data_IF_123191383245
#
_entry.id   IF_123191383245
#
_cell.length_a   1.000
_cell.length_b   1.000
_cell.length_c   1.000
_cell.angle_alpha   90.00
_cell.angle_beta   90.00
_cell.angle_gamma   90.00
#
_symmetry.space_group_name_H-M   'P 1'
#
loop_
_entity.id
_entity.type
_entity.pdbx_description
1 polymer ?
#
# COMPACT_ATOMS: atom_id res chain seq x y z
N UNK A 1 15.04 10.89 13.40
CA UNK A 1 14.02 9.16 13.58
C UNK A 1 13.68 8.88 14.13
N UNK A 2 12.11 8.54 14.46
CA UNK A 2 11.75 7.75 15.65
C UNK A 2 10.56 6.24 14.97
N UNK A 3 10.69 5.35 15.31
CA UNK A 3 10.05 4.28 15.66
C UNK A 3 8.97 3.79 16.10
N UNK A 4 7.81 4.08 15.74
CA UNK A 4 6.30 4.47 16.27
C UNK A 4 5.15 2.86 16.15
N UNK A 5 4.62 2.39 17.61
CA UNK A 5 4.60 1.07 17.53
C UNK A 5 3.03 0.83 17.01
N UNK A 6 2.60 0.59 15.75
CA UNK A 6 1.06 0.17 14.99
C UNK A 6 1.12 -1.14 14.78
N UNK A 7 -0.24 -1.19 14.26
CA UNK A 7 -0.96 -2.45 13.90
C UNK A 7 -0.45 -2.57 12.67
N UNK A 8 0.27 -3.51 12.01
CA UNK A 8 0.19 -3.96 10.65
C UNK A 8 -1.51 -4.63 10.37
N UNK A 9 -2.03 -4.81 10.87
CA UNK A 9 -3.78 -4.73 9.74
C UNK A 9 -4.54 -3.55 9.17
N UNK A 10 -5.31 -3.54 8.11
CA UNK A 10 -5.74 -2.57 6.90
C UNK A 10 -4.68 -1.43 6.95
N UNK A 11 -3.39 -1.75 6.81
CA UNK A 11 -2.41 -0.52 7.30
C UNK A 11 -2.76 -0.64 5.44
N UNK A 12 -2.17 0.61 4.83
CA UNK A 12 -2.13 1.37 3.84
C UNK A 12 -1.07 2.41 4.13
N UNK A 13 0.28 2.64 3.91
CA UNK A 13 0.79 3.71 4.20
C UNK A 13 0.90 4.53 3.24
N UNK A 14 0.20 5.76 3.04
CA UNK A 14 -0.36 6.46 1.82
C UNK A 14 0.59 7.46 1.87
N UNK A 15 1.39 8.35 1.12
CA UNK A 15 1.99 9.20 1.14
C UNK A 15 1.26 10.79 0.09
N UNK A 16 1.25 11.60 0.97
CA UNK A 16 0.78 13.13 0.18
C UNK A 16 1.60 14.48 0.61
N UNK A 17 2.28 14.84 -0.51
CA UNK A 17 3.74 15.70 -0.30
C UNK A 17 4.81 15.64 0.82
N UNK A 18 4.16 16.39 2.36
CA UNK A 18 5.23 15.83 3.03
C UNK A 18 4.86 15.24 4.48
N UNK A 19 3.76 14.57 4.27
CA UNK A 19 3.37 13.93 5.14
C UNK A 19 2.91 12.17 4.84
N UNK A 20 3.43 10.88 5.85
CA UNK A 20 2.68 10.32 5.60
C UNK A 20 1.07 9.68 6.12
N UNK A 21 0.46 9.39 5.87
CA UNK A 21 -0.56 9.00 6.00
C UNK A 21 -0.98 7.41 6.81
N UNK A 22 -1.33 7.07 7.78
CA UNK A 22 -1.69 5.31 8.34
C UNK A 22 -3.11 5.66 8.61
N UNK A 23 -3.82 4.50 8.30
CA UNK A 23 -5.07 4.29 8.97
C UNK A 23 -4.86 2.55 9.56
N UNK A 24 -5.98 2.56 10.45
CA UNK A 24 -6.09 1.52 11.20
C UNK A 24 -7.23 1.96 11.73
N UNK A 25 -8.40 0.96 11.45
CA UNK A 25 -9.73 0.69 12.33
C UNK A 25 -10.52 2.04 12.56
N UNK A 26 -10.67 2.37 11.78
CA UNK A 26 -11.31 4.08 11.79
C UNK A 26 -10.17 5.14 12.11
N UNK A 27 -9.65 4.92 12.57
CA UNK A 27 -8.69 6.22 12.89
C UNK A 27 -7.42 6.41 11.25
N UNK A 28 -7.38 7.63 11.27
CA UNK A 28 -6.29 8.19 10.54
C UNK A 28 -5.05 8.90 11.25
N UNK A 29 -4.43 8.66 10.94
CA UNK A 29 -2.77 8.99 11.41
C UNK A 29 -2.58 9.75 10.53
N UNK A 30 -1.55 10.86 10.78
CA UNK A 30 -0.78 11.73 10.18
C UNK A 30 0.90 11.69 10.78
N UNK A 31 2.03 11.30 9.93
CA UNK A 31 3.15 11.17 10.12
C UNK A 31 4.09 12.36 9.67
N UNK A 32 4.55 13.71 9.95
CA UNK A 32 5.00 14.80 9.65
C UNK A 32 6.23 14.34 9.55
N UNK A 33 6.91 15.58 8.90
CA UNK A 33 8.67 15.71 9.29
C UNK A 33 9.25 15.86 9.97
N UNK A 34 8.45 16.00 11.13
CA UNK A 34 9.47 16.43 12.81
C UNK A 34 9.10 15.09 13.42
N UNK A 35 8.68 13.78 12.93
CA UNK A 35 8.33 12.80 13.70
C UNK A 35 7.23 12.87 14.60
N UNK A 36 6.30 13.89 14.19
CA UNK A 36 4.71 13.59 15.12
C UNK A 36 3.98 12.73 14.26
N UNK A 37 3.59 11.95 15.23
CA UNK A 37 2.21 11.05 14.48
C UNK A 37 1.26 11.22 15.36
N UNK A 38 0.36 11.91 14.72
CA UNK A 38 -0.78 12.58 15.27
C UNK A 38 -2.44 11.82 15.19
N UNK A 39 -3.42 11.76 15.46
CA UNK A 39 -4.50 11.28 14.86
C UNK A 39 -5.11 12.85 14.65
N UNK A 40 -5.65 12.49 13.00
CA UNK A 40 -6.22 13.68 12.43
C UNK A 40 -7.57 13.98 12.61
N UNK A 41 -8.32 12.34 11.98
CA UNK A 41 -9.36 11.81 11.90
C UNK A 41 -9.69 10.57 12.71
N UNK A 42 -10.95 10.46 13.09
CA UNK A 42 -11.37 9.21 13.31
C UNK A 42 -13.29 9.07 12.39
N UNK A 43 -13.10 7.57 11.59
CA UNK A 43 -14.84 7.51 11.23
C UNK A 43 -14.13 6.16 11.22
N UNK A 44 -15.53 5.51 11.33
CA UNK A 44 -15.49 3.98 11.16
C UNK A 44 -15.63 3.81 9.54
N UNK A 45 -15.96 4.54 9.02
CA UNK A 45 -16.22 4.26 7.24
C UNK A 45 -15.23 4.67 6.21
N UNK A 46 -13.94 4.95 6.90
CA UNK A 46 -12.99 5.71 6.14
C UNK A 46 -12.22 4.52 5.23
N UNK A 47 -12.61 4.52 4.14
CA UNK A 47 -12.10 3.30 3.24
C UNK A 47 -11.12 3.63 1.93
N UNK A 48 -10.33 4.98 1.66
CA UNK A 48 -9.86 5.05 0.53
C UNK A 48 -8.87 6.42 1.41
N UNK A 49 -7.80 6.51 1.27
CA UNK A 49 -6.46 7.99 0.69
C UNK A 49 -5.65 7.87 -0.57
N UNK A 50 -6.02 8.89 -0.65
CA UNK A 50 -4.73 8.99 -1.63
C UNK A 50 -4.24 10.85 -2.18
N UNK A 51 -3.85 11.34 -2.75
CA UNK A 51 -2.84 12.04 -3.17
C UNK A 51 -3.26 13.29 -4.87
N UNK A 52 -3.72 13.40 -4.78
CA UNK A 52 -3.90 14.39 -5.60
C UNK A 52 -3.07 14.88 -6.37
N UNK A 53 -2.86 15.27 -7.78
CA UNK A 53 -1.50 15.57 -9.03
C UNK A 53 -0.80 17.31 -8.37
N UNK A 54 -1.78 18.09 -7.66
CA UNK A 54 -1.22 18.60 -6.87
C UNK A 54 -0.43 18.66 -5.44
N UNK A 55 -0.43 17.12 -5.08
CA UNK A 55 -0.01 17.20 -3.99
C UNK A 55 -1.53 17.12 -2.22
N UNK A 56 -2.34 17.13 -2.87
CA UNK A 56 -3.08 17.18 -1.61
C UNK A 56 -3.78 15.81 -1.76
N UNK A 57 -4.17 16.10 -0.01
CA UNK A 57 -4.35 14.41 0.52
C UNK A 57 -5.73 14.80 0.71
N UNK A 58 -6.49 13.48 0.16
CA UNK A 58 -8.06 13.51 -0.08
C UNK A 58 -8.55 11.79 0.89
N UNK A 59 -9.88 11.57 1.04
CA UNK A 59 -9.96 10.90 2.14
C UNK A 59 -11.51 10.47 1.93
N UNK A 60 -12.23 9.48 1.38
CA UNK A 60 -13.26 8.74 1.30
C UNK A 60 -13.76 7.73 2.69
N UNK A 61 -15.06 8.20 3.28
CA UNK A 61 -15.59 7.36 4.05
C UNK A 61 -17.23 7.61 3.54
N UNK A 62 -17.69 6.41 3.22
CA UNK A 62 -18.55 5.18 2.38
C UNK A 62 -18.80 6.61 1.51
N UNK A 63 -19.96 7.62 1.48
CA UNK A 63 -20.54 8.33 0.27
C UNK A 63 -20.15 9.43 0.41
N UNK A 64 -19.36 10.10 1.46
CA UNK A 64 -18.54 11.53 1.88
C UNK A 64 -17.29 11.50 1.35
N UNK A 65 -16.81 13.10 1.19
CA UNK A 65 -15.49 13.17 0.82
C UNK A 65 -14.75 14.18 1.60
N UNK A 66 -13.92 14.20 1.91
CA UNK A 66 -12.99 14.63 2.84
C UNK A 66 -11.66 15.33 2.67
N UNK A 67 -10.83 16.16 3.16
CA UNK A 67 -9.75 16.84 2.13
C UNK A 67 -8.80 17.25 3.29
N UNK A 68 -7.76 17.37 3.75
CA UNK A 68 -6.57 17.84 4.48
C UNK A 68 -6.04 18.80 4.26
N UNK A 69 -6.20 19.84 4.44
CA UNK A 69 -5.78 21.41 4.56
C UNK A 69 -4.43 21.55 4.70
N UNK A 70 -4.07 20.93 5.43
CA UNK A 70 -2.45 20.97 6.21
C UNK A 70 -2.65 21.07 7.84
N UNK A 71 -4.25 21.24 8.08
CA UNK A 71 -4.13 21.76 9.36
C UNK A 71 -5.38 20.66 10.06
N UNK A 72 -6.68 20.75 9.39
CA UNK A 72 -7.60 20.23 9.35
C UNK A 72 -8.26 19.31 8.55
N UNK A 73 -9.01 18.05 8.82
CA UNK A 73 -10.01 17.74 7.63
C UNK A 73 -11.10 18.40 7.75
N UNK A 74 -11.40 18.83 6.36
CA UNK A 74 -12.90 19.35 6.14
C UNK A 74 -13.59 18.40 4.93
N UNK A 75 -14.99 18.51 5.49
CA UNK A 75 -15.77 17.85 4.39
C UNK A 75 -15.76 18.92 2.96
N UNK A 76 -15.99 17.76 1.74
CA UNK A 76 -16.10 18.45 0.24
C UNK A 76 -17.10 18.38 0.01
N UNK A 77 -17.76 19.30 -0.79
CA UNK A 77 -19.32 19.18 -1.36
C UNK A 77 -19.28 18.77 -2.58
N UNK A 78 -20.05 17.42 -2.79
CA UNK A 78 -19.78 16.91 -3.78
C UNK A 78 -18.92 15.76 -4.12
N UNK A 79 -18.57 14.47 -5.15
CA UNK A 79 -17.86 13.99 -5.55
C UNK A 79 -16.48 14.60 -5.69
N UNK A 80 -15.50 14.90 -4.90
CA UNK A 80 -13.75 15.84 -5.51
C UNK A 80 -14.21 15.31 -7.12
N UNK A 81 -14.38 13.70 -7.07
CA UNK A 81 -13.92 13.45 -8.33
C UNK A 81 -15.26 13.22 -9.48
N UNK A 82 -16.64 13.58 -8.96
CA UNK A 82 -17.56 13.87 -9.86
C UNK A 82 -18.19 14.90 -10.14
N UNK A 83 -17.74 15.90 -9.50
CA UNK A 83 -18.94 17.26 -10.00
C UNK A 83 -18.03 18.32 -10.94
N UNK A 84 -16.70 18.09 -10.66
CA UNK A 84 -15.95 19.08 -11.61
C UNK A 84 -14.17 18.67 -11.94
N UNK A 85 -13.85 17.10 -11.48
CA UNK A 85 -12.87 16.89 -12.02
C UNK A 85 -13.43 15.22 -12.36
N UNK A 86 -13.92 14.98 -14.08
CA UNK A 86 -13.15 14.69 -14.76
C UNK A 86 -11.81 14.78 -15.10
N UNK A 87 -11.38 13.64 -14.91
CA UNK A 87 -9.73 12.93 -14.88
C UNK A 87 -9.51 13.59 -16.29
N UNK A 88 -9.12 15.09 -16.71
CA UNK A 88 -9.17 15.51 -18.02
C UNK A 88 -7.49 15.39 -18.34
N UNK A 89 -7.18 14.07 -18.69
CA UNK A 89 -5.45 14.11 -18.92
C UNK A 89 -5.59 14.03 -20.49
N UNK A 90 -4.33 15.46 -20.61
CA UNK A 90 -4.06 15.31 -21.88
C UNK A 90 -3.11 14.86 -22.64
N UNK A 91 -3.35 14.05 -23.66
CA UNK A 91 -2.81 13.32 -24.46
C UNK A 91 -2.41 14.15 -26.20
N UNK A 92 -1.65 15.07 -25.89
CA UNK A 92 -0.96 15.38 -27.69
C UNK A 92 -2.45 16.61 -27.50
N UNK A 93 -3.55 16.16 -28.85
CA UNK A 93 -4.10 16.78 -29.11
C UNK A 93 -5.82 16.78 -28.81
N UNK A 94 -5.71 16.06 -27.53
CA UNK A 94 -6.82 15.26 -27.01
C UNK A 94 -6.86 15.37 -25.36
N UNK A 95 -8.10 15.53 -25.20
CA UNK A 95 -8.38 15.84 -23.47
C UNK A 95 -9.29 14.65 -23.44
N UNK A 96 -8.55 13.39 -23.05
CA UNK A 96 -9.46 12.02 -22.09
C UNK A 96 -10.19 12.27 -20.95
N UNK A 97 -10.98 11.55 -20.98
CA UNK A 97 -12.17 11.34 -19.77
C UNK A 97 -12.98 10.52 -20.19
N UNK A 98 -13.41 9.82 -18.77
CA UNK A 98 -13.98 8.21 -18.16
C UNK A 98 -14.99 8.60 -17.71
N UNK A 99 -15.94 7.57 -17.66
CA UNK A 99 -17.32 7.76 -16.57
C UNK A 99 -17.49 5.47 -16.44
N UNK A 100 -17.17 6.11 -15.40
CA UNK A 100 -17.83 3.96 -14.97
C UNK A 100 -18.91 4.46 -14.39
N UNK A 101 -19.93 4.96 -14.35
CA UNK A 101 -21.13 5.06 -13.75
C UNK A 101 -21.79 3.58 -13.98
N UNK A 102 -21.55 3.29 -15.11
CA UNK A 102 -21.98 1.92 -16.03
C UNK A 102 -21.37 0.94 -15.88
N UNK A 103 -20.42 0.65 -14.62
CA UNK A 103 -19.89 -0.96 -14.60
C UNK A 103 -20.68 -2.39 -14.23
N UNK A 104 -19.80 -2.76 -15.74
CA UNK A 104 -18.57 -2.98 -15.63
C UNK A 104 -18.10 -2.30 -16.95
N UNK A 105 -19.28 -1.75 -17.92
CA UNK A 105 -18.70 -0.85 -19.03
C UNK A 105 -17.82 0.61 -18.50
N UNK A 106 -17.22 1.19 -19.23
CA UNK A 106 -16.55 2.35 -18.91
C UNK A 106 -16.45 3.14 -20.07
N UNK A 107 -17.55 4.38 -19.92
CA UNK A 107 -17.32 5.48 -21.12
C UNK A 107 -16.40 5.81 -21.10
N UNK A 108 -15.38 5.64 -22.43
CA UNK A 108 -14.35 6.16 -22.94
C UNK A 108 -14.54 7.59 -23.80
N UNK A 109 -14.38 8.96 -23.15
CA UNK A 109 -14.56 10.37 -24.02
C UNK A 109 -13.27 10.56 -24.53
N UNK A 110 -12.91 11.67 -25.92
CA UNK A 110 -11.67 12.09 -25.92
C UNK A 110 -12.27 13.40 -26.59
N UNK A 111 -12.05 14.60 -26.43
CA UNK A 111 -12.29 15.77 -26.93
C UNK A 111 -10.84 16.45 -27.69
N UNK A 112 -11.27 16.50 -29.14
CA UNK A 112 -9.78 17.20 -29.31
C UNK A 112 -10.17 18.35 -29.35
N UNK A 113 -8.43 19.36 -29.10
CA UNK A 113 -8.25 20.20 -28.29
C UNK A 113 -8.90 21.59 -29.44
N UNK A 114 -8.29 20.98 -30.50
CA UNK A 114 -8.30 22.23 -31.79
C UNK A 114 -9.65 22.54 -32.17
N UNK A 115 -10.54 22.15 -32.14
CA UNK A 115 -12.06 21.61 -33.10
C UNK A 115 -13.10 21.07 -32.16
N UNK A 116 -13.11 20.94 -30.68
CA UNK A 116 -13.99 20.53 -29.72
C UNK A 116 -14.73 19.05 -30.67
N UNK A 117 -14.29 18.37 -31.41
CA UNK A 117 -14.52 16.81 -31.88
C UNK A 117 -14.50 15.82 -31.04
N UNK A 118 -15.35 15.38 -30.32
CA UNK A 118 -15.82 14.48 -29.32
C UNK A 118 -15.48 12.98 -30.13
N UNK A 119 -14.79 12.03 -29.95
CA UNK A 119 -14.43 10.22 -29.91
C UNK A 119 -15.30 10.00 -28.90
N UNK A 120 -16.17 8.95 -28.62
CA UNK A 120 -16.26 8.22 -27.39
C UNK A 120 -16.45 6.77 -27.82
N UNK A 121 -15.90 6.23 -26.71
CA UNK A 121 -15.72 4.39 -26.88
C UNK A 121 -16.51 3.55 -25.85
N UNK A 122 -17.23 2.90 -26.04
CA UNK A 122 -17.95 2.16 -24.35
C UNK A 122 -18.27 1.22 -24.79
N UNK A 123 -16.83 -0.02 -23.59
CA UNK A 123 -16.74 -1.70 -23.88
C UNK A 123 -16.34 -1.67 -22.34
N UNK A 124 -16.70 -2.76 -21.86
CA UNK A 124 -16.32 -3.69 -20.89
C UNK A 124 -14.76 -4.11 -21.00
N UNK A 125 -14.06 -3.86 -19.57
CA UNK A 125 -12.47 -4.42 -19.34
C UNK A 125 -11.81 -4.00 -20.11
N UNK A 126 -12.33 -2.85 -20.93
CA UNK A 126 -10.97 -2.26 -21.31
C UNK A 126 -10.37 -0.92 -20.49
N UNK A 127 -8.70 -0.60 -20.55
CA UNK A 127 -8.02 -0.45 -19.91
C UNK A 127 -7.41 0.85 -21.34
N UNK A 128 -7.62 2.11 -21.34
CA UNK A 128 -7.18 2.94 -22.10
C UNK A 128 -5.46 3.41 -21.70
N UNK A 129 -4.77 3.19 -22.59
CA UNK A 129 -3.25 3.32 -22.36
C UNK A 129 -2.96 4.73 -23.49
N UNK A 130 -3.14 5.00 -24.63
CA UNK A 130 -2.37 6.50 -25.03
C UNK A 130 -3.79 6.60 -26.23
N UNK A 131 -3.15 7.98 -26.81
CA UNK A 131 -4.00 8.82 -28.03
C UNK A 131 -3.05 9.33 -28.67
N UNK A 132 -3.16 8.88 -30.08
CA UNK A 132 -1.76 9.81 -30.74
C UNK A 132 -2.38 9.74 -32.53
N UNK A 133 -2.28 10.77 -33.37
CA UNK A 133 -2.43 10.77 -34.72
C UNK A 133 -4.06 10.47 -34.61
N UNK A 134 -5.21 10.52 -34.33
CA UNK A 134 -6.56 9.91 -34.52
C UNK A 134 -6.64 9.02 -34.40
N UNK A 135 -5.85 8.51 -33.86
CA UNK A 135 -5.32 6.81 -32.80
C UNK A 135 -5.45 6.46 -31.69
N UNK A 136 -6.19 5.26 -30.97
CA UNK A 136 -6.74 5.45 -29.21
C UNK A 136 -6.46 3.85 -28.93
N UNK A 137 -5.44 3.63 -28.29
CA UNK A 137 -5.16 2.73 -28.11
C UNK A 137 -5.31 1.88 -26.59
N UNK A 138 -6.03 0.86 -26.48
CA UNK A 138 -6.52 0.15 -25.45
C UNK A 138 -5.93 -0.98 -24.83
N UNK A 139 -5.84 -1.58 -24.15
CA UNK A 139 -5.66 -2.71 -23.63
C UNK A 139 -7.15 -3.77 -22.83
N UNK A 140 -7.52 -4.93 -23.64
CA UNK A 140 -8.62 -5.77 -24.27
C UNK A 140 -8.31 -6.98 -22.93
N UNK A 141 -8.33 -6.96 -21.45
CA UNK A 141 -8.30 -7.87 -20.81
C UNK A 141 -8.64 -9.23 -21.11
N UNK A 142 -10.42 -9.10 -21.66
CA UNK A 142 -10.58 -10.14 -22.24
C UNK A 142 -10.29 -10.96 -23.21
N UNK A 143 -9.42 -9.82 -24.52
CA UNK A 143 -8.58 -10.51 -25.71
C UNK A 143 -7.45 -10.84 -25.21
N UNK A 144 -6.80 -10.37 -24.22
CA UNK A 144 -4.94 -10.51 -23.83
C UNK A 144 -4.48 -9.25 -24.56
N UNK A 145 -5.32 -8.17 -25.75
CA UNK A 145 -4.84 -7.67 -26.84
C UNK A 145 -4.33 -6.22 -26.61
N UNK A 146 -3.82 -5.70 -26.82
CA UNK A 146 -3.26 -3.85 -27.43
C UNK A 146 -4.32 -3.83 -28.55
N UNK A 147 -5.44 -2.73 -28.61
CA UNK A 147 -6.23 -2.77 -29.61
C UNK A 147 -5.72 -1.35 -30.06
N UNK A 148 -6.43 -1.04 -31.37
CA UNK A 148 -5.70 0.20 -31.71
C UNK A 148 -7.03 0.71 -32.54
N UNK A 149 -8.11 1.53 -32.09
CA UNK A 149 -9.31 2.31 -32.74
C UNK A 149 -8.92 3.62 -33.29
N UNK A 150 -9.56 3.36 -34.54
CA UNK A 150 -9.39 5.11 -35.58
C UNK A 150 -10.72 5.74 -34.92
N UNK A 151 -10.87 6.96 -35.49
CA UNK A 151 -11.87 8.01 -35.87
C UNK A 151 -13.13 7.43 -36.45
N UNK A 152 -12.61 6.32 -37.52
CA UNK A 152 -14.22 5.77 -38.48
C UNK A 152 -14.23 4.23 -37.27
N UNK A 153 -13.97 3.92 -36.02
CA UNK A 153 -14.39 3.23 -34.96
C UNK A 153 -13.91 1.78 -35.64
N UNK A 154 -12.66 1.79 -36.66
CA UNK A 154 -12.34 0.53 -36.82
C UNK A 154 -11.44 0.14 -35.91
N UNK A 155 -11.32 -1.02 -35.64
CA UNK A 155 -10.50 -1.40 -34.33
C UNK A 155 -9.38 -2.63 -35.02
N UNK A 156 -8.50 -2.35 -34.54
CA UNK A 156 -7.09 -3.54 -34.90
C UNK A 156 -6.55 -4.03 -33.94
N UNK A 157 -6.23 -5.25 -33.81
CA UNK A 157 -4.86 -5.98 -32.77
C UNK A 157 -3.92 -5.31 -33.25
N UNK A 158 -2.92 -4.35 -32.53
CA UNK A 158 -1.55 -4.12 -32.65
C UNK A 158 -0.37 -4.97 -31.59
N UNK A 159 -0.50 -5.64 -30.43
CA UNK A 159 -0.15 -6.56 -30.09
C UNK A 159 -1.61 -8.06 -29.42
N UNK A 160 -0.84 -9.08 -29.47
CA UNK A 160 -1.45 -9.82 -28.75
C UNK A 160 -0.97 -10.74 -28.05
N UNK A 161 -0.98 -10.81 -26.55
CA UNK A 161 -0.40 -11.64 -25.44
C UNK A 161 -0.78 -12.85 -25.54
N UNK A 162 -0.20 -14.35 -26.23
CA UNK A 162 -0.20 -14.95 -25.98
C UNK A 162 -0.22 -15.87 -24.98
N UNK A 163 -0.63 -16.20 -23.43
CA UNK A 163 -0.71 -16.51 -22.46
C UNK A 163 -1.58 -16.51 -21.51
N UNK A 164 -1.44 -17.55 -20.63
CA UNK A 164 -2.51 -17.55 -19.66
C UNK A 164 -2.89 -16.52 -18.61
N UNK A 165 -1.75 -15.79 -18.22
CA UNK A 165 -1.49 -14.74 -16.92
C UNK A 165 -1.56 -13.33 -17.91
N UNK A 166 -1.74 -12.47 -17.78
CA UNK A 166 -0.95 -11.21 -18.29
C UNK A 166 -1.56 -10.24 -17.77
N UNK A 167 -0.44 -9.22 -17.19
CA UNK A 167 -0.16 -7.98 -16.52
C UNK A 167 0.16 -6.67 -17.48
N UNK A 168 -0.54 -5.99 -17.14
CA UNK A 168 0.41 -4.44 -17.98
C UNK A 168 0.29 -3.55 -16.66
N UNK A 169 1.34 -2.57 -17.23
CA UNK A 169 1.64 -1.08 -16.62
C UNK A 169 1.79 -0.16 -17.94
N UNK A 170 1.45 1.16 -17.48
CA UNK A 170 1.92 1.75 -18.22
C UNK A 170 2.86 3.23 -18.27
N UNK A 171 3.65 3.68 -18.71
CA UNK A 171 4.46 4.91 -18.23
C UNK A 171 4.40 5.77 -19.50
N UNK A 172 4.01 6.43 -19.94
CA UNK A 172 3.79 7.29 -21.02
C UNK A 172 3.08 6.41 -22.26
N UNK A 173 4.17 6.16 -23.54
CA UNK A 173 3.66 5.88 -24.39
C UNK A 173 4.60 4.48 -24.59
N UNK A 174 4.95 3.65 -23.51
CA UNK A 174 5.52 3.07 -22.79
C UNK A 174 4.81 1.83 -21.99
N UNK A 175 4.51 0.33 -22.53
CA UNK A 175 3.68 -0.76 -22.09
C UNK A 175 4.43 -1.52 -21.54
N UNK A 176 4.84 -1.90 -20.38
CA UNK A 176 5.50 -3.27 -19.65
C UNK A 176 4.09 -3.99 -19.59
N UNK A 177 4.85 -5.35 -20.55
CA UNK A 177 3.63 -6.47 -20.15
C UNK A 177 4.32 -7.79 -19.88
N UNK A 178 4.13 -8.23 -18.36
CA UNK A 178 4.11 -9.23 -17.48
C UNK A 178 3.29 -10.55 -18.75
N UNK A 179 4.16 -11.38 -18.84
CA UNK A 179 3.22 -12.85 -19.37
C UNK A 179 3.65 -13.75 -18.88
N UNK A 180 3.00 -14.77 -18.40
CA UNK A 180 2.93 -16.03 -17.92
C UNK A 180 2.08 -17.12 -18.32
N UNK A 181 2.90 -18.23 -19.15
CA UNK A 181 2.25 -19.64 -19.21
C UNK A 181 2.07 -20.54 -17.90
N UNK A 182 1.02 -21.92 -17.91
CA UNK A 182 1.51 -22.59 -17.10
C UNK A 182 2.93 -23.59 -16.96
N UNK A 183 3.80 -23.82 -16.31
CA UNK A 183 4.78 -23.90 -15.97
C UNK A 183 5.94 -23.27 -17.23
N UNK A 184 5.73 -22.31 -17.78
CA UNK A 184 6.80 -21.82 -18.23
C UNK A 184 7.28 -20.75 -17.85
N UNK A 185 8.52 -20.33 -17.66
CA UNK A 185 8.76 -18.74 -16.81
C UNK A 185 7.86 -17.48 -17.13
N UNK A 186 7.98 -16.59 -16.33
CA UNK A 186 7.23 -14.96 -16.64
C UNK A 186 8.11 -14.50 -17.55
N UNK A 187 7.64 -13.45 -18.53
CA UNK A 187 8.12 -12.88 -19.31
C UNK A 187 7.93 -11.89 -19.16
N UNK A 188 9.11 -10.38 -19.21
CA UNK A 188 8.24 -8.92 -19.34
C UNK A 188 8.32 -8.51 -20.77
N UNK A 189 8.11 -8.34 -21.74
CA UNK A 189 7.66 -7.10 -22.81
C UNK A 189 7.80 -5.33 -23.04
N UNK A 190 8.68 -5.05 -22.82
CA UNK A 190 8.51 -3.76 -23.31
C UNK A 190 8.33 -3.28 -24.88
N UNK A 191 6.80 -2.52 -24.98
CA UNK A 191 6.09 -2.65 -25.98
C UNK A 191 5.89 -0.88 -25.87
N UNK A 192 6.36 -0.47 -27.20
CA UNK A 192 6.26 1.07 -27.27
C UNK A 192 5.07 1.02 -28.17
N UNK A 193 4.51 1.82 -27.96
CA UNK A 193 2.98 2.19 -28.32
C UNK A 193 2.97 3.13 -30.19
N UNK A 194 4.14 3.91 -30.01
CA UNK A 194 4.46 5.12 -31.23
C UNK A 194 5.13 4.11 -32.07
N UNK A 195 6.10 2.77 -31.93
CA UNK A 195 6.76 2.22 -32.58
C UNK A 195 5.81 0.79 -32.81
N UNK A 196 5.01 0.63 -32.26
CA UNK A 196 3.97 -0.86 -32.30
C UNK A 196 4.52 -1.73 -32.56
N UNK A 197 5.62 -1.73 -31.40
CA UNK A 197 6.59 -2.82 -31.65
C UNK A 197 7.16 -3.64 -30.27
N UNK A 198 7.30 -5.09 -29.89
CA UNK A 198 7.74 -5.19 -28.71
C UNK A 198 9.86 -4.56 -28.56
N UNK A 199 10.13 -3.74 -27.92
CA UNK A 199 11.23 -2.81 -28.00
C UNK A 199 12.57 -3.62 -27.32
N UNK A 200 12.07 -4.36 -25.99
CA UNK A 200 12.54 -4.89 -25.63
C UNK A 200 12.38 -6.49 -24.81
N UNK A 201 12.85 -7.15 -24.38
CA UNK A 201 12.22 -8.42 -23.49
C UNK A 201 13.52 -8.92 -22.24
N UNK A 202 12.43 -9.39 -21.38
CA UNK A 202 12.94 -10.00 -19.83
C UNK A 202 12.40 -11.40 -19.74
N UNK A 203 13.24 -12.29 -19.08
CA UNK A 203 13.06 -13.50 -18.88
C UNK A 203 12.95 -13.48 -17.53
N UNK A 204 11.59 -13.41 -16.63
CA UNK A 204 11.77 -13.73 -15.21
C UNK A 204 11.71 -15.22 -14.39
N UNK A 205 13.29 -15.25 -14.28
CA UNK A 205 13.22 -17.18 -13.60
C UNK A 205 12.94 -17.42 -12.73
N UNK A 206 11.85 -16.72 -12.01
CA UNK A 206 11.13 -17.15 -10.68
C UNK A 206 9.81 -17.70 -10.30
N UNK A 207 9.86 -18.47 -9.40
CA UNK A 207 8.39 -19.45 -9.44
C UNK A 207 7.45 -18.47 -8.97
N UNK A 208 7.69 -17.50 -7.97
CA UNK A 208 6.99 -16.78 -7.63
C UNK A 208 6.61 -15.29 -8.75
N UNK A 209 6.75 -15.56 -9.32
CA UNK A 209 6.52 -13.96 -10.49
C UNK A 209 5.08 -14.37 -10.81
N UNK A 210 3.94 -13.19 -9.82
CA UNK A 210 2.73 -13.35 -10.18
C UNK A 210 2.27 -11.67 -10.88
N UNK A 211 3.21 -10.84 -11.50
CA UNK A 211 2.41 -9.98 -11.80
C UNK A 211 3.70 -8.41 -12.19
N UNK A 212 3.04 -7.33 -11.77
CA UNK A 212 4.06 -6.17 -12.05
C UNK A 212 3.28 -5.70 -10.94
N UNK A 213 4.32 -5.13 -10.41
CA UNK A 213 3.53 -4.06 -8.96
C UNK A 213 5.01 -2.78 -8.80
N UNK A 214 3.97 -1.69 -8.45
CA UNK A 214 4.70 -0.66 -7.29
C UNK A 214 5.51 0.25 -8.66
N UNK A 215 4.80 0.64 -9.92
CA UNK A 215 5.76 1.61 -10.73
C UNK A 215 6.34 2.42 -10.26
N UNK A 216 7.45 2.88 -10.61
CA UNK A 216 7.65 4.25 -10.39
C UNK A 216 9.12 4.96 -11.38
N UNK A 217 9.28 6.19 -11.59
CA UNK A 217 9.87 6.86 -12.74
C UNK A 217 11.02 7.80 -11.51
N UNK A 218 12.25 7.74 -12.18
CA UNK A 218 13.33 8.06 -11.27
C UNK A 218 14.16 8.57 -12.09
N UNK A 219 14.96 9.56 -12.31
CA UNK A 219 16.05 9.87 -13.04
C UNK A 219 16.21 9.25 -14.34
N UNK A 220 15.06 9.77 -15.13
CA UNK A 220 14.67 9.34 -16.64
C UNK A 220 14.77 7.51 -16.57
N UNK A 221 14.56 6.56 -15.13
CA UNK A 221 14.22 5.66 -15.50
C UNK A 221 13.09 4.94 -14.66
N UNK A 222 12.64 3.95 -15.29
CA UNK A 222 11.41 3.05 -14.91
C UNK A 222 11.48 2.28 -13.80
N UNK A 223 11.34 2.27 -12.97
CA UNK A 223 11.50 1.69 -11.75
C UNK A 223 10.25 0.36 -11.38
N UNK A 224 10.07 -0.95 -11.20
CA UNK A 224 8.81 -1.91 -10.56
C UNK A 224 9.41 -3.28 -10.48
N UNK A 225 8.53 -3.82 -9.01
CA UNK A 225 8.59 -5.31 -8.92
C UNK A 225 8.07 -6.25 -10.05
N UNK A 226 8.91 -7.21 -10.35
CA UNK A 226 8.13 -8.38 -10.99
C UNK A 226 8.23 -9.71 -10.19
N UNK A 227 7.07 -9.94 -9.19
CA UNK A 227 7.12 -11.15 -7.95
C UNK A 227 7.81 -10.25 -6.99
N UNK A 228 9.21 -11.42 -6.61
CA UNK A 228 9.91 -10.53 -5.78
C UNK A 228 11.59 -10.37 -6.38
N UNK A 229 11.54 -9.56 -7.21
CA UNK A 229 12.49 -8.86 -7.93
C UNK A 229 12.33 -7.41 -8.43
N UNK A 230 13.14 -6.67 -8.21
CA UNK A 230 13.43 -5.18 -9.12
C UNK A 230 14.01 -5.73 -10.50
N UNK A 231 12.92 -4.68 -11.11
CA UNK A 231 13.23 -4.40 -12.68
C UNK A 231 13.64 -3.40 -12.82
N UNK A 232 14.48 -2.92 -13.68
CA UNK A 232 14.60 -1.25 -13.92
C UNK A 232 14.94 -1.31 -15.53
N UNK A 233 14.20 -0.53 -16.38
CA UNK A 233 14.26 -0.25 -17.25
C UNK A 233 15.23 1.35 -17.32
N UNK A 234 15.77 1.14 -18.34
CA UNK A 234 16.76 2.87 -18.54
C UNK A 234 16.37 3.80 -19.73
N UNK A 235 15.59 3.36 -20.36
CA UNK A 235 14.96 3.81 -22.07
C UNK A 235 15.56 2.78 -23.32
N UNK A 236 16.04 2.13 -22.76
CA UNK A 236 16.75 1.54 -24.16
C UNK A 236 16.20 0.07 -23.71
N UNK A 237 16.94 -0.59 -22.41
CA UNK A 237 17.18 -1.91 -21.69
C UNK A 237 16.52 -2.11 -20.45
N UNK A 238 15.96 -3.53 -20.31
CA UNK A 238 15.45 -3.92 -19.38
C UNK A 238 16.66 -4.96 -18.40
N UNK A 239 16.53 -4.43 -17.00
CA UNK A 239 17.57 -5.45 -16.23
C UNK A 239 17.07 -5.79 -14.96
N UNK A 240 17.47 -6.89 -14.83
CA UNK A 240 17.62 -7.30 -13.06
C UNK A 240 18.78 -7.02 -12.10
N UNK A 241 18.77 -5.64 -11.71
CA UNK A 241 20.35 -5.61 -10.54
C UNK A 241 20.24 -6.44 -9.90
N UNK A 242 19.51 -7.02 -9.44
CA UNK A 242 19.88 -8.13 -7.88
C UNK A 242 19.13 -9.79 -8.72
N UNK A 243 19.64 -10.53 -9.45
CA UNK A 243 19.56 -11.51 -10.12
C UNK A 243 19.02 -12.51 -8.88
N UNK A 244 20.28 -12.52 -8.03
CA UNK A 244 20.05 -13.43 -6.63
C UNK A 244 19.71 -13.17 -5.64
N UNK A 245 19.04 -11.77 -5.66
CA UNK A 245 18.41 -11.40 -4.27
C UNK A 245 17.04 -11.08 -4.30
N UNK A 246 16.08 -11.36 -3.45
CA UNK A 246 14.52 -11.42 -3.45
C UNK A 246 14.18 -9.84 -2.55
N UNK A 247 13.46 -8.55 -3.46
CA UNK A 247 13.43 -7.33 -2.69
C UNK A 247 11.96 -7.71 -1.83
N UNK A 248 12.08 -7.32 -0.80
CA UNK A 248 10.94 -7.09 -0.08
C UNK A 248 10.01 -5.50 -0.35
N UNK A 249 10.49 -4.33 -0.62
CA UNK A 249 10.53 -3.21 -1.29
C UNK A 249 11.46 -1.87 -1.53
N UNK A 250 11.27 -1.24 -1.96
CA UNK A 250 11.80 -0.36 -3.25
C UNK A 250 11.51 1.01 -3.06
N UNK A 251 12.23 2.22 -3.28
CA UNK A 251 11.85 3.58 -2.90
C UNK A 251 13.00 3.71 -3.88
N UNK A 252 12.58 4.32 -5.41
CA UNK A 252 13.72 4.93 -6.03
C UNK A 252 13.45 6.82 -6.44
N UNK A 253 14.50 7.63 -5.92
CA UNK A 253 14.45 8.81 -5.89
C UNK A 253 15.65 9.32 -6.49
N UNK A 254 15.62 11.16 -7.35
CA UNK A 254 16.62 11.68 -7.56
C UNK A 254 17.88 11.15 -7.40
N UNK A 255 18.43 10.49 -5.76
CA UNK A 255 19.58 10.68 -5.22
C UNK A 255 20.49 9.47 -5.27
N UNK A 256 19.12 8.48 -5.69
CA UNK A 256 19.81 7.06 -5.20
C UNK A 256 18.32 6.22 -5.32
N UNK A 257 18.80 5.09 -4.58
CA UNK A 257 17.14 4.02 -4.44
C UNK A 257 17.74 3.02 -3.18
N UNK A 258 16.76 3.44 -2.35
CA UNK A 258 15.94 2.66 -1.09
C UNK A 258 15.99 0.79 -1.49
N UNK A 259 16.29 0.23 -0.97
CA UNK A 259 16.06 -1.43 -1.02
C UNK A 259 15.95 -1.70 0.28
N UNK A 260 14.84 -2.74 0.56
CA UNK A 260 15.01 -3.78 1.56
C UNK A 260 15.01 -5.20 0.78
N UNK A 261 15.64 -6.38 1.27
CA UNK A 261 15.53 -7.79 0.82
C UNK A 261 15.06 -8.48 1.75
N UNK A 262 14.20 -9.73 1.10
CA UNK A 262 14.26 -10.66 1.90
C UNK A 262 15.10 -11.62 2.44
N UNK A 263 14.55 -11.89 4.10
CA UNK A 263 16.04 -12.62 4.83
C UNK A 263 16.51 -11.63 5.33
N UNK A 264 16.58 -10.10 5.00
CA UNK A 264 17.82 -9.60 5.77
C UNK A 264 17.27 -8.05 6.39
N UNK A 265 17.70 -7.85 7.40
CA UNK A 265 16.77 -6.80 8.76
C UNK A 265 17.36 -5.73 8.22
N UNK A 266 18.56 -5.31 7.25
CA UNK A 266 18.54 -3.83 6.88
C UNK A 266 17.83 -3.13 5.31
N UNK A 267 18.50 -1.67 5.50
CA UNK A 267 17.70 -0.83 4.70
C UNK A 267 18.87 -0.62 3.74
N UNK A 268 19.23 -0.65 2.21
CA UNK A 268 20.41 -0.39 1.82
C UNK A 268 20.19 1.06 0.89
N UNK A 269 20.92 1.56 0.39
CA UNK A 269 20.62 3.01 -0.31
C UNK A 269 21.91 2.60 -1.56
N UNK A 270 21.84 2.83 -2.68
CA UNK A 270 22.23 2.46 -3.50
C UNK A 270 22.35 4.32 -4.43
N UNK A 271 23.02 4.33 -6.01
CA UNK A 271 23.41 5.38 -6.71
C UNK A 271 22.11 4.86 -7.60
N UNK A 272 21.49 5.67 -8.60
CA UNK A 272 20.52 5.64 -9.11
C UNK A 272 20.63 4.62 -10.47
N UNK A 273 22.02 4.18 -10.35
CA UNK A 273 22.33 3.17 -11.05
C UNK A 273 22.38 1.87 -10.88
N UNK A 274 22.22 1.87 -9.21
CA UNK A 274 22.17 0.38 -8.57
C UNK A 274 23.31 -0.07 -8.72
N UNK A 275 24.35 0.34 -8.90
CA UNK A 275 26.21 0.02 -9.26
C UNK A 275 26.77 0.04 -8.40
N UNK A 276 26.58 1.06 -7.21
CA UNK A 276 27.32 1.25 -5.79
C UNK A 276 26.69 1.51 -4.74
N UNK A 277 26.48 0.48 -3.53
CA UNK A 277 25.98 0.67 -2.01
C UNK A 277 26.76 1.96 -1.78
N UNK A 278 25.87 2.98 -1.84
CA UNK A 278 26.21 4.06 -0.74
C UNK A 278 26.08 3.75 0.60
N UNK A 279 25.23 3.36 1.34
CA UNK A 279 25.15 3.24 2.66
C UNK A 279 24.03 1.39 3.21
N UNK A 280 24.67 1.13 4.37
CA UNK A 280 23.53 0.23 4.43
C UNK A 280 23.40 0.24 6.00
N UNK A 281 21.87 0.45 6.40
CA UNK A 281 21.50 0.47 7.74
C UNK A 281 20.76 -0.17 8.40
N UNK A 282 21.44 -0.85 9.67
CA UNK A 282 20.49 -2.16 10.33
C UNK A 282 18.84 -1.56 10.68
N UNK A 283 17.77 -2.48 11.09
CA UNK A 283 16.54 -2.00 11.19
C UNK A 283 16.58 -1.08 13.11
N UNK A 284 16.24 0.05 13.01
CA UNK A 284 16.12 0.29 14.26
C UNK A 284 15.06 -0.89 15.46
N UNK A 285 14.22 -1.64 15.06
CA UNK A 285 13.43 -2.67 15.75
C UNK A 285 14.51 -3.67 15.98
N UNK A 286 15.06 -4.36 16.69
CA UNK A 286 15.41 -5.99 16.57
C UNK A 286 14.55 -7.08 16.24
N UNK A 287 14.95 -8.12 15.20
CA UNK A 287 13.54 -8.65 14.64
C UNK A 287 12.51 -7.83 13.72
N UNK A 288 12.59 -7.12 13.10
CA UNK A 288 11.88 -6.48 12.19
C UNK A 288 12.56 -6.08 10.57
N UNK A 289 12.25 -5.45 9.29
CA UNK A 289 12.61 -5.62 8.27
C UNK A 289 11.59 -4.35 7.72
N UNK A 290 12.53 -3.38 6.73
CA UNK A 290 11.62 -3.09 6.15
C UNK A 290 10.09 -3.09 4.86
N UNK A 291 9.46 -3.34 5.34
CA UNK A 291 8.66 -3.95 4.41
C UNK A 291 8.01 -3.09 3.39
N UNK A 292 7.57 -1.41 3.80
CA UNK A 292 6.91 -0.76 2.56
C UNK A 292 7.77 0.15 2.79
N UNK A 293 8.20 0.83 2.12
CA UNK A 293 9.35 1.91 1.10
C UNK A 293 8.28 2.97 0.63
N UNK A 294 8.02 4.36 1.42
CA UNK A 294 6.92 5.00 0.51
C UNK A 294 7.96 7.04 0.73
N UNK A 295 7.37 7.44 0.04
CA UNK A 295 8.00 9.14 0.44
C UNK A 295 7.51 10.00 -0.32
N UNK A 296 7.63 11.56 -0.17
CA UNK A 296 7.57 12.77 -1.30
C UNK A 296 8.12 13.79 -0.62
N UNK A 297 8.16 14.23 -1.39
CA UNK A 297 9.25 15.94 -0.76
C UNK A 297 10.27 16.07 0.17
N UNK A 298 11.21 14.30 -0.32
CA UNK A 298 12.32 14.51 -0.07
C UNK A 298 12.59 14.25 1.48
N UNK A 299 11.16 13.42 1.87
CA UNK A 299 10.40 12.42 3.23
C UNK A 299 10.77 11.28 2.83
N UNK A 300 11.10 9.96 3.78
CA UNK A 300 10.63 8.88 3.81
C UNK A 300 9.76 8.44 4.91
N UNK A 301 8.63 7.29 4.22
CA UNK A 301 8.02 6.76 5.04
C UNK A 301 8.57 5.10 4.90
N UNK A 302 8.74 4.65 5.88
CA UNK A 302 8.94 2.75 5.90
C UNK A 302 7.61 2.16 6.90
N UNK A 303 7.52 1.25 7.11
CA UNK A 303 6.76 0.32 7.79
C UNK A 303 7.85 -0.70 8.01
N UNK A 304 8.18 -0.98 9.51
CA UNK A 304 8.86 -2.49 9.94
C UNK A 304 7.90 -3.53 10.26
N UNK A 305 8.28 -4.89 9.85
CA UNK A 305 7.53 -6.18 10.38
C UNK A 305 8.60 -6.76 10.32
N UNK A 306 8.05 -7.30 11.51
CA UNK A 306 8.62 -9.21 11.64
C UNK A 306 8.46 -10.08 10.72
N UNK A 307 9.92 -10.74 9.87
CA UNK A 307 9.57 -11.05 8.65
C UNK A 307 9.29 -12.70 8.92
N UNK A 308 9.37 -13.10 9.98
CA UNK A 308 8.75 -14.75 10.25
C UNK A 308 7.11 -14.69 10.35
N UNK A 309 6.35 -13.44 9.70
CA UNK A 309 5.34 -13.40 9.70
C UNK A 309 4.33 -13.13 8.11
N UNK A 310 3.68 -14.37 8.06
CA UNK A 310 3.22 -14.78 6.37
C UNK A 310 1.91 -14.42 6.48
N UNK A 311 2.12 -12.95 7.14
CA UNK A 311 0.47 -12.21 7.03
C UNK A 311 0.79 -10.81 7.35
N UNK A 312 0.03 -9.58 6.41
CA UNK A 312 -0.06 -8.63 6.65
C UNK A 312 -1.05 -8.52 8.01
N UNK A 313 -0.36 -8.97 9.02
CA UNK A 313 -0.85 -8.64 10.45
C UNK A 313 0.03 -8.60 11.94
N UNK A 314 -0.52 -7.99 12.96
CA UNK A 314 0.37 -8.19 14.09
C UNK A 314 1.14 -7.04 14.53
N UNK A 315 1.76 -6.96 15.45
CA UNK A 315 2.60 -5.46 15.49
C UNK A 315 3.66 -4.96 14.72
N UNK A 316 3.14 -3.80 14.47
CA UNK A 316 4.24 -3.07 12.92
C UNK A 316 5.40 -1.74 13.97
N UNK A 317 5.81 -1.16 13.27
CA UNK A 317 6.61 -0.24 13.39
C UNK A 317 6.08 1.09 11.86
N UNK A 318 5.81 2.13 12.33
CA UNK A 318 6.21 3.37 11.45
C UNK A 318 7.71 4.20 11.71
N UNK A 319 8.76 4.36 10.61
CA UNK A 319 9.44 5.29 11.12
C UNK A 319 9.42 6.33 9.78
N UNK A 320 9.78 7.30 10.08
CA UNK A 320 10.17 8.71 9.03
C UNK A 320 11.80 8.98 9.16
N UNK A 321 12.14 9.53 7.56
CA UNK A 321 13.43 10.09 8.13
C UNK A 321 13.43 11.33 6.97
N UNK A 322 14.15 11.80 6.72
CA UNK A 322 14.63 12.95 5.22
C UNK A 322 15.96 12.13 4.41
N UNK A 323 16.08 12.24 3.43
CA UNK A 323 17.49 12.49 2.65
C UNK A 323 18.50 13.04 3.12
N UNK A 324 18.56 13.96 3.78
CA UNK A 324 19.53 14.36 4.47
C UNK A 324 19.65 13.92 5.78
N UNK A 325 18.99 13.33 6.59
CA UNK A 325 19.24 12.16 7.49
C UNK A 325 19.74 10.90 7.06
N UNK A 326 19.15 10.48 5.57
CA UNK A 326 19.98 9.26 5.38
C UNK A 326 21.25 9.28 5.12
N UNK A 327 21.73 10.57 4.27
CA UNK A 327 22.89 10.75 3.50
C UNK A 327 23.78 10.93 4.81
N UNK A 328 23.29 11.28 5.62
CA UNK A 328 24.86 11.47 6.93
C UNK A 328 25.72 10.26 7.55
N UNK A 329 26.75 10.36 7.32
CA UNK A 329 27.32 9.42 7.61
C UNK A 329 27.57 9.09 9.08
N UNK A 330 26.81 10.00 10.08
CA UNK A 330 26.68 9.31 11.20
C UNK A 330 25.27 8.47 11.46
N UNK A 331 25.54 7.24 12.60
CA UNK A 331 24.74 6.53 12.64
C UNK A 331 23.29 7.26 12.76
N UNK A 332 22.37 6.43 12.32
CA UNK A 332 20.98 6.79 12.62
C UNK A 332 20.90 6.93 13.80
N UNK A 333 20.81 7.82 14.92
CA UNK A 333 19.66 7.74 16.25
C UNK A 333 18.34 7.89 16.40
N UNK A 334 17.82 6.23 16.45
CA UNK A 334 16.60 5.99 16.16
C UNK A 334 15.90 5.59 18.09
N UNK A 335 14.82 6.73 18.13
CA UNK A 335 14.08 6.50 19.27
C UNK A 335 13.25 5.83 19.10
N UNK A 336 12.91 4.16 19.92
CA UNK A 336 12.35 3.53 19.33
C UNK A 336 11.44 3.19 20.88
N UNK A 337 9.58 3.55 20.12
CA UNK A 337 8.77 3.89 21.22
C UNK A 337 8.59 2.49 22.19
N UNK A 338 8.26 2.57 23.65
CA UNK A 338 8.65 1.16 24.63
C UNK A 338 6.84 1.12 24.39
N UNK A 339 6.88 0.16 24.46
CA UNK A 339 5.12 -0.74 24.57
C UNK A 339 4.62 0.06 25.98
N UNK A 340 3.26 0.28 25.65
CA UNK A 340 2.58 0.63 26.78
C UNK A 340 1.60 -0.47 27.25
N UNK A 341 1.67 -1.57 27.10
CA UNK A 341 1.00 -3.04 26.62
C UNK A 341 1.76 -3.87 27.62
N UNK A 342 1.16 -4.66 28.20
CA UNK A 342 1.16 -6.28 27.99
C UNK A 342 0.24 -7.54 28.06
N UNK A 343 0.91 -8.71 27.34
CA UNK A 343 0.02 -9.49 27.33
C UNK A 343 0.47 -10.98 28.61
N UNK A 344 -1.10 -11.37 29.28
CA UNK A 344 -0.64 -12.47 30.24
C UNK A 344 -1.71 -13.38 29.68
N UNK A 345 -1.44 -14.69 29.57
CA UNK A 345 -2.49 -16.25 29.38
C UNK A 345 -3.31 -16.19 31.07
N UNK A 346 -4.45 -16.29 30.66
CA UNK A 346 -5.06 -16.45 32.19
C UNK A 346 -5.97 -17.66 31.87
N UNK A 347 -5.84 -18.70 32.66
CA UNK A 347 -5.84 -20.03 32.88
C UNK A 347 -7.92 -19.92 32.73
N UNK A 348 -8.02 -20.90 32.08
CA UNK A 348 -10.03 -20.88 31.32
C UNK A 348 -10.19 -22.30 30.99
N UNK A 349 -11.57 -22.04 31.08
CA UNK A 349 -11.88 -23.62 31.24
C UNK A 349 -11.21 -24.54 29.60
N UNK A 350 -10.57 -25.66 29.74
CA UNK A 350 -10.28 -26.35 28.43
C UNK A 350 -8.83 -25.50 27.66
N UNK A 351 -8.39 -24.78 28.42
CA UNK A 351 -7.34 -23.70 27.92
C UNK A 351 -6.69 -22.82 28.37
N UNK A 352 -6.01 -21.68 28.01
CA UNK A 352 -6.42 -19.93 28.36
C UNK A 352 -6.81 -19.19 27.46
N UNK A 353 -7.16 -17.62 27.84
CA UNK A 353 -8.08 -16.51 27.42
C UNK A 353 -6.86 -15.65 27.54
N UNK A 354 -6.34 -14.60 26.46
CA UNK A 354 -5.49 -13.80 26.32
C UNK A 354 -5.94 -12.67 27.68
N UNK A 355 -5.37 -11.63 28.24
CA UNK A 355 -5.61 -10.58 28.75
C UNK A 355 -4.34 -9.74 28.42
N UNK A 356 -4.88 -8.82 27.61
CA UNK A 356 -4.02 -7.71 27.17
C UNK A 356 -4.37 -6.00 27.73
N UNK A 357 -3.13 -5.82 28.69
CA UNK A 357 -3.43 -4.52 29.92
C UNK A 357 -2.52 -3.94 28.82
N UNK A 358 -3.11 -2.33 28.98
CA UNK A 358 -2.88 -1.09 28.56
C UNK A 358 -2.94 -0.19 29.25
N UNK A 359 -2.06 0.81 29.55
CA UNK A 359 -1.55 1.73 29.95
C UNK A 359 -2.15 3.36 29.45
N UNK A 360 -3.53 3.60 30.17
CA UNK A 360 -4.07 4.54 29.50
C UNK A 360 -3.71 6.27 29.92
N UNK A 361 -2.79 5.84 31.06
CA UNK A 361 -1.88 7.26 31.39
C UNK A 361 -1.63 8.01 30.25
N UNK A 362 -1.23 7.58 29.25
CA UNK A 362 -0.38 7.95 27.97
C UNK A 362 -1.09 9.01 27.52
N UNK A 363 -0.53 9.99 26.36
CA UNK A 363 -1.74 10.41 25.84
C UNK A 363 -2.79 10.06 24.44
N UNK A 364 -3.60 10.15 24.30
CA UNK A 364 -4.61 9.41 23.94
C UNK A 364 -4.63 8.99 22.67
N UNK A 365 -3.66 9.42 21.67
CA UNK A 365 -2.81 8.74 20.66
C UNK A 365 -2.67 7.69 20.39
N UNK A 366 -1.40 7.61 22.08
CA UNK A 366 -0.66 6.52 21.97
C UNK A 366 -1.66 5.37 22.37
N UNK A 367 -2.05 5.68 23.45
CA UNK A 367 -2.99 4.96 23.98
C UNK A 367 -4.09 4.31 22.84
N UNK A 368 -4.33 4.96 22.03
CA UNK A 368 -5.64 4.36 20.98
C UNK A 368 -4.62 3.25 20.07
N UNK A 369 -3.35 3.84 19.75
CA UNK A 369 -2.62 3.29 18.62
C UNK A 369 -2.12 1.99 18.97
N UNK A 370 -1.74 1.94 20.33
CA UNK A 370 -0.73 0.84 20.87
C UNK A 370 -1.88 -0.01 21.44
N UNK A 371 -3.22 0.31 21.65
CA UNK A 371 -4.25 -0.37 21.97
C UNK A 371 -4.96 -1.46 20.84
N UNK A 372 -5.04 -0.98 19.57
CA UNK A 372 -4.84 -1.84 18.11
C UNK A 372 -3.92 -3.08 17.73
N UNK A 373 -2.84 -1.73 18.46
CA UNK A 373 -1.56 -2.96 18.05
C UNK A 373 -1.39 -3.93 18.83
N UNK A 374 -1.64 -3.84 19.54
CA UNK A 374 -1.54 -5.11 20.85
C UNK A 374 -2.60 -5.67 20.51
N UNK A 375 -3.92 -5.81 20.27
CA UNK A 375 -4.96 -6.57 19.97
C UNK A 375 -4.60 -7.20 18.70
N UNK A 376 -3.79 -6.64 17.87
CA UNK A 376 -3.69 -7.28 16.53
C UNK A 376 -2.55 -8.25 16.40
N UNK A 377 -1.58 -7.82 17.54
CA UNK A 377 -0.41 -9.00 17.94
C UNK A 377 -0.78 -9.78 19.01
N UNK A 378 -2.11 -9.70 19.79
CA UNK A 378 -2.80 -10.92 20.71
C UNK A 378 -3.50 -11.90 19.31
N UNK A 379 -4.20 -10.86 18.37
CA UNK A 379 -4.93 -11.87 17.42
C UNK A 379 -4.06 -13.27 16.65
N UNK A 380 -3.01 -12.27 16.24
CA UNK A 380 -1.76 -12.63 15.61
C UNK A 380 -1.70 -13.95 16.13
N UNK A 381 -0.66 -14.06 17.45
CA UNK A 381 0.05 -14.70 17.71
C UNK A 381 -0.88 -15.99 18.19
N UNK A 382 -2.17 -15.88 18.73
CA UNK A 382 -2.90 -16.86 19.83
C UNK A 382 -4.20 -17.30 18.81
N UNK A 383 -4.34 -16.67 17.03
CA UNK A 383 -5.31 -17.56 16.19
C UNK A 383 -4.86 -18.77 15.73
N UNK A 384 -6.08 -19.08 15.45
CA UNK A 384 -6.17 -20.59 15.06
C UNK A 384 -5.41 -21.12 13.29
N UNK A 385 -5.31 -19.40 12.96
CA UNK A 385 -4.32 -19.96 11.35
C UNK A 385 -3.41 -20.06 11.79
N UNK A 386 -2.63 -21.36 10.70
CA UNK A 386 -0.87 -21.42 11.11
C UNK A 386 -0.62 -22.60 11.78
N UNK A 387 -1.65 -22.88 12.53
CA UNK A 387 -0.62 -24.35 13.15
C UNK A 387 0.51 -23.53 14.47
N UNK A 388 0.63 -22.40 15.21
CA UNK A 388 1.04 -22.03 15.84
C UNK A 388 0.93 -22.20 17.15
N UNK A 389 2.14 -22.53 17.93
CA UNK A 389 2.65 -23.27 19.15
C UNK A 389 1.16 -23.15 20.46
N UNK A 390 0.25 -22.10 20.44
CA UNK A 390 -0.57 -21.86 21.35
C UNK A 390 -1.64 -21.48 20.68
N UNK A 391 -1.91 -22.08 19.56
CA UNK A 391 -3.56 -21.85 19.27
C UNK A 391 -4.34 -23.26 19.73
N UNK A 392 -4.07 -24.38 19.99
CA UNK A 392 -4.66 -25.30 19.94
C UNK A 392 -5.57 -25.01 21.81
N UNK A 393 -4.65 -24.79 22.58
CA UNK A 393 -5.04 -24.06 24.01
C UNK A 393 -5.49 -22.90 24.34
N UNK A 394 -5.82 -21.70 22.91
CA UNK A 394 -6.42 -20.84 23.54
C UNK A 394 -7.84 -21.20 23.14
N UNK A 395 -8.45 -20.03 24.69
CA UNK A 395 -10.00 -20.75 24.13
C UNK A 395 -10.86 -19.70 23.60
N UNK A 396 -10.40 -18.59 22.53
CA UNK A 396 -11.18 -17.91 21.49
C UNK A 396 -11.51 -16.33 22.53
N UNK A 397 -11.41 -16.55 23.76
CA UNK A 397 -11.15 -14.92 24.43
C UNK A 397 -10.19 -14.62 24.79
N UNK A 398 -10.23 -12.74 24.52
CA UNK A 398 -9.58 -11.62 24.47
C UNK A 398 -10.12 -10.98 25.86
N UNK A 399 -9.56 -9.99 27.00
CA UNK A 399 -9.99 -9.38 27.59
C UNK A 399 -9.03 -7.97 27.40
N UNK A 400 -9.73 -6.88 26.77
CA UNK A 400 -8.90 -5.55 26.49
C UNK A 400 -9.17 -4.97 27.71
N UNK A 401 -7.66 -4.65 28.75
CA UNK A 401 -7.82 -4.11 30.06
C UNK A 401 -7.21 -2.92 30.09
N UNK A 402 -8.03 -1.37 29.49
CA UNK A 402 -7.50 -0.22 30.21
C UNK A 402 -7.22 0.42 30.92
N UNK A 403 -6.06 0.09 31.82
CA UNK A 403 -5.74 0.89 33.24
C UNK A 403 -5.43 2.07 33.05
N UNK A 404 -5.82 2.66 34.34
CA UNK A 404 -5.72 4.05 34.30
C UNK A 404 -6.70 4.89 33.47
N UNK A 405 -7.65 4.70 33.24
CA UNK A 405 -8.87 4.56 32.43
C UNK A 405 -9.56 6.45 32.65
N UNK A 406 -9.16 6.77 34.09
CA UNK A 406 -9.97 7.94 34.17
C UNK A 406 -9.08 9.45 33.50
N UNK A 407 -8.26 9.07 32.70
CA UNK A 407 -7.40 9.87 31.65
C UNK A 407 -8.00 9.73 30.69
N UNK A 408 -8.67 9.68 29.99
CA UNK A 408 -9.51 8.27 28.64
C UNK A 408 -10.90 9.34 29.29
N UNK A 409 -11.42 10.52 28.21
CA UNK A 409 -13.03 10.97 28.39
C UNK A 409 -14.04 9.64 27.80
N UNK A 410 -14.70 9.76 28.32
CA UNK A 410 -16.47 9.31 27.72
C UNK A 410 -16.23 8.64 26.01
N UNK A 411 -15.72 9.95 25.17
CA UNK A 411 -15.91 9.70 24.08
C UNK A 411 -14.91 8.49 23.55
N UNK A 412 -13.88 9.23 24.06
CA UNK A 412 -12.41 8.24 23.65
C UNK A 412 -12.12 7.02 23.96
N UNK A 413 -13.15 6.74 25.10
CA UNK A 413 -13.59 4.95 25.66
C UNK A 413 -14.79 4.21 24.53
N UNK A 414 -15.42 5.14 23.96
CA UNK A 414 -16.27 4.47 23.45
C UNK A 414 -15.55 4.02 21.94
N UNK A 415 -14.87 5.34 21.49
CA UNK A 415 -14.28 5.26 20.03
C UNK A 415 -13.03 3.62 19.95
N UNK A 416 -12.42 3.63 21.11
CA UNK A 416 -11.37 2.82 21.59
C UNK A 416 -12.57 1.16 21.56
N UNK A 417 -13.63 1.01 22.07
CA UNK A 417 -14.41 0.14 22.32
C UNK A 417 -14.70 -0.09 20.62
N UNK A 418 -15.41 0.52 20.44
CA UNK A 418 -15.55 0.44 18.73
C UNK A 418 -14.37 0.17 17.25
N UNK A 419 -13.61 0.43 17.65
CA UNK A 419 -12.22 0.27 17.00
C UNK A 419 -11.62 -1.17 17.51
N UNK A 420 -11.87 -1.52 18.57
CA UNK A 420 -11.47 -2.75 18.79
C UNK A 420 -12.29 -3.65 18.62
N UNK A 421 -13.61 -4.22 18.67
CA UNK A 421 -14.60 -4.89 18.56
C UNK A 421 -14.87 -5.16 16.90
N UNK A 422 -14.53 -3.71 15.81
CA UNK A 422 -14.58 -4.03 14.57
C UNK A 422 -13.08 -4.29 13.84
N UNK A 423 -12.01 -4.75 14.69
CA UNK A 423 -11.15 -5.02 14.62
C UNK A 423 -11.28 -6.94 14.94
N UNK A 424 -11.97 -7.04 15.76
CA UNK A 424 -12.50 -8.77 16.02
C UNK A 424 -13.07 -9.24 15.14
N UNK A 425 -14.26 -7.85 14.35
CA UNK A 425 -15.36 -8.41 13.38
C UNK A 425 -15.04 -8.74 11.93
N UNK A 426 -13.87 -7.54 11.46
CA UNK A 426 -12.95 -7.72 10.33
C UNK A 426 -12.33 -8.90 10.01
N UNK A 427 -11.40 -9.22 11.38
CA UNK A 427 -10.52 -10.34 11.30
C UNK A 427 -10.68 -11.77 12.20
N UNK A 428 -12.39 -11.65 11.79
CA UNK A 428 -13.10 -12.84 12.65
C UNK A 428 -13.14 -14.28 11.61
N UNK A 429 -12.33 -13.77 10.96
CA UNK A 429 -11.87 -15.18 9.53
C UNK A 429 -10.85 -16.04 9.76
N UNK A 430 -9.77 -15.19 10.30
CA UNK A 430 -8.29 -15.59 11.06
C UNK A 430 -8.35 -16.32 12.58
N UNK A 431 -9.32 -15.71 13.48
CA UNK A 431 -9.48 -15.89 14.45
C UNK A 431 -10.16 -17.70 14.59
N UNK A 432 -10.98 -17.39 13.85
CA UNK A 432 -12.39 -18.74 14.03
C UNK A 432 -11.76 -20.15 12.62
N UNK A 433 -11.02 -19.56 12.50
CA UNK A 433 -10.70 -20.21 10.97
C UNK A 433 -10.99 -21.55 10.24
N UNK A 434 -11.77 -21.95 10.32
CA UNK A 434 -12.26 -23.29 9.70
C UNK A 434 -11.67 -24.79 9.87
N UNK A 435 -11.14 -24.08 11.26
CA UNK A 435 -10.54 -25.73 12.13
C UNK A 435 -10.60 -26.07 13.19
N UNK A 436 -11.13 -25.60 13.93
CA UNK A 436 -11.89 -25.74 15.34
C UNK A 436 -13.07 -24.94 16.06
N UNK A 437 -13.64 -24.70 15.45
CA UNK A 437 -15.06 -23.90 15.12
C UNK A 437 -15.24 -23.70 16.64
N UNK A 438 -14.12 -23.13 17.52
CA UNK A 438 -14.44 -21.55 18.46
C UNK A 438 -14.70 -20.08 17.93
N UNK A 439 -15.97 -19.94 18.46
CA UNK A 439 -15.93 -18.34 18.87
C UNK A 439 -15.14 -17.69 19.11
N UNK A 440 -14.77 -16.59 19.23
CA UNK A 440 -14.15 -15.48 19.52
C UNK A 440 -14.73 -14.29 20.30
N UNK A 441 -14.45 -14.04 21.68
CA UNK A 441 -14.95 -13.05 22.17
C UNK A 441 -13.85 -11.98 22.61
N UNK A 442 -14.09 -10.82 22.09
CA UNK A 442 -13.76 -9.52 22.78
C UNK A 442 -14.18 -9.08 23.87
N UNK A 443 -14.02 -8.47 25.26
CA UNK A 443 -14.00 -7.99 26.17
C UNK A 443 -13.46 -6.67 26.65
N UNK A 444 -14.03 -5.93 26.34
CA UNK A 444 -13.19 -4.32 27.15
C UNK A 444 -13.56 -3.98 28.61
N UNK A 445 -12.06 -3.67 28.76
CA UNK A 445 -12.65 -3.34 30.16
C UNK A 445 -11.87 -2.42 30.16
N UNK A 446 -12.75 -0.75 31.10
CA UNK A 446 -11.71 0.03 31.63
C UNK A 446 -11.47 0.29 33.16
N UNK A 447 -10.49 0.23 33.78
CA UNK A 447 -10.21 0.30 35.14
C UNK A 447 -9.25 1.38 35.59
N UNK A 448 -9.81 1.89 36.66
CA UNK A 448 -8.90 3.16 37.27
C UNK A 448 -7.77 3.50 37.71
#
# INVERSE_FOLDING_TARGET
>A
MRAFICSGFEYHLHEASQYGFFRSFGFLWRLDASHNLVPIFYDNQLSQVWESADGTAYFKCDDEYFVFDGLQIVPVSGDPFSSEDVHQERFGSYIYTYDGSDYPRVNHHFEKIENGSIFEHKERSLQFLECSDDNFYFFSRIAKSIIKIDTEHRISDVFVASAEKVAIERVDYIVFIFRKNPFDKGVIEVYDLRALKVIDTFVCEGDGASGMYLVSQAEGKIFFTCGDRLMVWDGHYLSAPFPDRKIISYRATHSGVYISFVGDDALYFYDSDLNNLKWQRPTPVPGFCFDSLKGSDGRNFAELRNPARNMIAGLSYLVCWSDAESLNPQPWVCDVEQPIFSFKEQPSNGGFSLVISISAAEEYSVAARQAIAALDQGIYSHGAFMGRPHSSDFSGKIELHFEHSHALTAAQRHQLEEATERMLTDKYAMFTGAAEGKDCSLLVKFTD
#
